data_IF_752533747104
#
_entry.id   IF_752533747104
#
_cell.length_a   1.000
_cell.length_b   1.000
_cell.length_c   1.000
_cell.angle_alpha   90.00
_cell.angle_beta   90.00
_cell.angle_gamma   90.00
#
_symmetry.space_group_name_H-M   'P 1'
#
loop_
_entity.id
_entity.type
_entity.pdbx_description
1 polymer ?
#
# COMPACT_ATOMS: atom_id res chain seq x y z
N UNK A 1 -46.42 10.62 -48.51
CA UNK A 1 -45.61 9.35 -48.29
C UNK A 1 -44.92 9.28 -47.13
N UNK A 2 -46.18 8.51 -46.43
CA UNK A 2 -45.80 7.66 -45.30
C UNK A 2 -44.13 7.02 -44.62
N UNK A 3 -43.65 8.39 -43.57
CA UNK A 3 -42.40 7.71 -43.42
C UNK A 3 -42.88 5.85 -42.53
N UNK A 4 -41.90 5.31 -42.84
CA UNK A 4 -42.00 4.14 -42.03
C UNK A 4 -41.71 4.33 -40.85
N UNK A 5 -42.01 4.14 -39.77
CA UNK A 5 -41.55 4.31 -38.16
C UNK A 5 -40.60 2.78 -38.08
N UNK A 6 -39.10 3.31 -38.48
CA UNK A 6 -38.41 2.56 -38.37
C UNK A 6 -38.23 2.20 -36.78
N UNK A 7 -38.35 0.89 -36.13
CA UNK A 7 -38.13 0.66 -34.80
C UNK A 7 -36.76 1.22 -34.54
N UNK A 8 -37.06 1.97 -33.41
CA UNK A 8 -35.58 2.14 -32.49
C UNK A 8 -34.82 1.66 -32.54
N UNK A 9 -33.59 1.04 -32.49
CA UNK A 9 -33.03 -0.15 -31.62
C UNK A 9 -32.78 0.81 -30.33
N UNK A 10 -33.45 -0.03 -29.00
CA UNK A 10 -33.12 0.41 -28.40
C UNK A 10 -31.40 -0.38 -27.81
N UNK A 11 -31.29 0.39 -26.93
CA UNK A 11 -29.54 0.13 -26.29
C UNK A 11 -30.24 -1.00 -24.83
N UNK A 12 -31.38 -0.90 -24.46
CA UNK A 12 -32.01 -2.08 -23.76
C UNK A 12 -32.08 -3.67 -24.05
N UNK A 13 -32.17 -3.67 -26.04
CA UNK A 13 -32.16 -4.85 -26.36
C UNK A 13 -31.00 -5.31 -26.86
N UNK A 14 -29.95 -4.71 -26.65
CA UNK A 14 -28.82 -5.29 -27.16
C UNK A 14 -28.17 -6.80 -25.89
N UNK A 15 -27.76 -7.53 -27.24
CA UNK A 15 -27.35 -9.03 -26.03
C UNK A 15 -26.10 -8.15 -25.47
N UNK A 16 -25.55 -8.80 -24.15
CA UNK A 16 -24.64 -8.69 -23.00
C UNK A 16 -23.01 -8.10 -23.76
N UNK A 17 -22.98 -8.90 -25.18
CA UNK A 17 -21.68 -9.03 -25.28
C UNK A 17 -21.65 -7.71 -26.26
N UNK A 18 -22.27 -7.75 -26.94
CA UNK A 18 -21.90 -5.79 -27.54
C UNK A 18 -22.06 -4.83 -26.37
N UNK A 19 -22.89 -4.85 -25.06
CA UNK A 19 -22.69 -4.04 -24.17
C UNK A 19 -21.43 -4.09 -23.62
N UNK A 20 -20.64 -5.46 -23.45
CA UNK A 20 -19.56 -5.53 -23.11
C UNK A 20 -18.31 -4.92 -24.32
N UNK A 21 -18.42 -4.82 -25.40
CA UNK A 21 -17.56 -3.99 -26.49
C UNK A 21 -17.92 -3.20 -26.57
N UNK A 22 -18.73 -2.41 -26.09
CA UNK A 22 -19.88 -1.24 -25.91
C UNK A 22 -18.30 -0.37 -25.05
N UNK A 23 -18.48 -0.87 -23.56
CA UNK A 23 -18.04 -0.35 -22.37
C UNK A 23 -16.26 -0.78 -22.94
N UNK A 24 -15.84 -1.88 -23.33
CA UNK A 24 -14.40 -2.43 -23.03
C UNK A 24 -13.73 -1.26 -24.64
N UNK A 25 -14.27 -0.86 -25.66
CA UNK A 25 -14.17 0.12 -26.76
C UNK A 25 -14.02 1.46 -25.68
N UNK A 26 -14.66 1.60 -25.50
CA UNK A 26 -14.49 3.45 -24.67
C UNK A 26 -13.27 3.18 -23.63
N UNK A 27 -12.79 2.13 -22.83
CA UNK A 27 -11.69 2.12 -21.82
C UNK A 27 -10.42 2.11 -22.48
N UNK A 28 -10.80 1.19 -23.87
CA UNK A 28 -9.55 0.93 -25.05
C UNK A 28 -9.18 2.71 -25.80
N UNK A 29 -10.07 3.03 -25.71
CA UNK A 29 -9.95 4.82 -25.96
C UNK A 29 -9.44 5.63 -24.92
N UNK A 30 -9.18 5.31 -23.91
CA UNK A 30 -8.25 5.79 -22.74
C UNK A 30 -9.17 6.81 -22.05
N UNK A 31 -10.34 7.27 -21.75
CA UNK A 31 -10.90 7.58 -20.64
C UNK A 31 -11.95 7.28 -20.07
N UNK A 32 -11.57 7.41 -18.90
CA UNK A 32 -12.51 6.93 -17.58
C UNK A 32 -13.58 7.93 -17.86
N UNK A 33 -13.72 9.34 -17.71
CA UNK A 33 -14.82 9.92 -18.12
C UNK A 33 -16.24 10.09 -18.42
N UNK A 34 -15.34 8.86 -19.80
CA UNK A 34 -16.56 8.23 -21.09
C UNK A 34 -17.22 7.14 -20.23
N UNK A 35 -16.85 6.26 -19.51
CA UNK A 35 -17.41 5.21 -18.62
C UNK A 35 -18.20 5.77 -17.78
N UNK A 36 -17.96 6.63 -16.87
CA UNK A 36 -18.93 7.12 -15.92
C UNK A 36 -20.22 7.80 -16.66
N UNK A 37 -20.05 8.61 -17.52
CA UNK A 37 -21.29 9.06 -18.49
C UNK A 37 -22.03 8.13 -19.09
N UNK A 38 -21.35 7.33 -19.59
CA UNK A 38 -22.27 5.48 -20.25
C UNK A 38 -23.14 5.21 -18.72
N UNK A 39 -22.02 5.02 -17.80
CA UNK A 39 -22.92 4.10 -16.74
C UNK A 39 -23.86 4.97 -16.27
N UNK A 40 -24.10 6.57 -16.58
CA UNK A 40 -25.67 7.12 -16.31
C UNK A 40 -26.86 7.33 -17.13
N UNK A 41 -26.31 6.03 -18.24
CA UNK A 41 -27.37 6.23 -19.78
C UNK A 41 -28.50 5.33 -19.21
N UNK A 42 -28.09 3.65 -18.97
CA UNK A 42 -28.86 3.42 -18.52
C UNK A 42 -28.35 1.59 -17.11
N UNK A 43 -29.13 0.71 -16.70
CA UNK A 43 -29.13 0.13 -15.67
C UNK A 43 -27.73 -0.76 -16.56
N UNK A 44 -28.21 -1.32 -17.36
CA UNK A 44 -27.29 -2.50 -18.34
C UNK A 44 -25.81 -2.24 -18.09
N UNK A 45 -25.73 -0.97 -18.47
CA UNK A 45 -24.70 -0.11 -19.00
C UNK A 45 -23.70 0.37 -17.46
N UNK A 46 -24.55 0.95 -16.87
CA UNK A 46 -24.08 0.74 -15.87
C UNK A 46 -23.42 -0.79 -14.86
N UNK A 47 -24.28 -1.39 -15.03
CA UNK A 47 -23.67 -2.71 -14.47
C UNK A 47 -22.67 -3.18 -15.09
N UNK A 48 -22.45 -3.22 -16.30
CA UNK A 48 -21.40 -3.50 -16.95
C UNK A 48 -19.85 -2.68 -17.24
N UNK A 49 -20.14 -1.00 -17.19
CA UNK A 49 -19.19 -0.51 -16.82
C UNK A 49 -18.64 -0.64 -15.50
N UNK A 50 -19.81 -0.37 -13.95
CA UNK A 50 -19.12 -0.51 -12.69
C UNK A 50 -17.79 -1.01 -12.30
N UNK A 51 -17.44 -2.76 -12.78
CA UNK A 51 -16.54 -3.01 -12.64
C UNK A 51 -15.45 -2.52 -13.19
N UNK A 52 -15.42 -2.03 -14.23
CA UNK A 52 -13.96 -1.23 -14.72
C UNK A 52 -13.50 0.27 -14.40
N UNK A 53 -14.72 0.89 -14.20
CA UNK A 53 -14.46 2.25 -13.43
C UNK A 53 -14.09 2.25 -11.90
N UNK A 54 -14.83 1.45 -11.01
CA UNK A 54 -14.03 0.95 -9.60
C UNK A 54 -12.88 0.23 -9.51
N UNK A 55 -12.37 -0.67 -10.69
CA UNK A 55 -11.29 -1.59 -10.31
C UNK A 55 -10.02 -0.96 -9.45
N UNK A 56 -9.68 -0.10 -9.91
CA UNK A 56 -8.82 0.49 -9.76
C UNK A 56 -8.90 2.40 -8.84
N UNK A 57 -8.52 2.73 -7.85
CA UNK A 57 -8.88 4.02 -6.74
C UNK A 57 -7.47 4.00 -6.68
N UNK A 58 -7.19 5.29 -7.50
CA UNK A 58 -6.54 6.22 -6.91
C UNK A 58 -6.90 7.56 -5.88
N UNK A 59 -6.36 7.75 -4.67
CA UNK A 59 -6.68 8.71 -3.81
C UNK A 59 -5.41 9.89 -2.96
N UNK A 60 -5.61 10.75 -3.84
CA UNK A 60 -4.47 12.18 -3.61
C UNK A 60 -5.03 13.11 -3.04
N UNK A 61 -5.05 13.97 -2.38
CA UNK A 61 -4.95 15.38 -1.58
C UNK A 61 -5.08 17.03 -2.53
N UNK A 62 -4.13 16.13 -3.82
CA UNK A 62 -4.42 17.28 -4.86
C UNK A 62 -4.98 17.05 -6.18
N UNK A 63 -5.92 15.69 -5.96
CA UNK A 63 -6.60 15.64 -7.26
C UNK A 63 -8.80 16.32 -6.55
N UNK A 64 -8.82 16.93 -7.06
CA UNK A 64 -10.18 17.41 -6.57
C UNK A 64 -11.28 16.29 -7.03
N UNK A 65 -11.15 15.36 -7.84
CA UNK A 65 -12.40 14.74 -8.40
C UNK A 65 -12.00 13.74 -7.71
N UNK A 66 -11.01 13.30 -7.14
CA UNK A 66 -10.78 11.82 -5.83
C UNK A 66 -11.85 12.40 -4.46
N UNK A 67 -12.20 13.20 -4.08
CA UNK A 67 -12.96 14.05 -2.98
C UNK A 67 -14.52 13.59 -3.24
N UNK A 68 -14.98 13.54 -4.16
CA UNK A 68 -16.41 13.34 -4.70
C UNK A 68 -16.62 11.92 -4.61
N UNK A 69 -15.43 10.76 -4.93
CA UNK A 69 -15.54 9.66 -4.87
C UNK A 69 -15.31 8.95 -3.35
N UNK A 70 -14.88 9.81 -2.56
CA UNK A 70 -14.49 9.44 -0.88
C UNK A 70 -15.67 10.03 -0.11
N UNK A 71 -16.28 11.19 -0.67
CA UNK A 71 -17.69 11.03 -0.21
C UNK A 71 -18.99 9.85 -0.64
N UNK A 72 -18.65 9.73 -2.16
CA UNK A 72 -19.32 8.38 -2.41
C UNK A 72 -19.12 6.84 -1.59
N UNK A 73 -18.15 7.08 -1.54
CA UNK A 73 -17.30 5.92 -0.20
C UNK A 73 -17.85 5.65 1.32
N UNK A 74 -18.11 6.70 1.24
CA UNK A 74 -17.94 7.21 3.19
C UNK A 74 -19.56 7.74 3.53
N UNK A 75 -20.45 7.97 2.32
CA UNK A 75 -21.89 8.85 2.76
C UNK A 75 -23.00 8.16 1.95
N UNK A 76 -22.71 7.39 1.09
CA UNK A 76 -23.29 6.83 0.13
C UNK A 76 -23.67 5.69 0.72
N UNK A 77 -25.01 5.10 0.36
CA UNK A 77 -25.50 3.66 0.97
C UNK A 77 -25.20 2.65 -0.20
N UNK A 78 -24.21 3.14 -1.55
CA UNK A 78 -23.76 2.62 -2.70
C UNK A 78 -22.26 2.30 -2.16
N UNK A 79 -21.95 2.49 -0.99
CA UNK A 79 -20.22 2.42 -1.15
C UNK A 79 -19.68 0.40 -0.84
N UNK A 80 -21.36 -0.07 -0.48
CA UNK A 80 -20.75 -2.05 -0.35
C UNK A 80 -20.95 -2.00 -1.80
N UNK A 81 -21.71 -1.45 -2.74
CA UNK A 81 -21.91 -2.32 -4.46
C UNK A 81 -20.46 -1.63 -4.84
N UNK A 82 -20.05 -0.15 -4.68
CA UNK A 82 -19.32 0.05 -5.53
C UNK A 82 -17.44 -0.64 -4.79
N UNK A 83 -17.86 -0.90 -3.34
CA UNK A 83 -16.37 -1.44 -3.20
C UNK A 83 -16.04 -3.27 -2.99
N UNK A 84 -17.58 -3.91 -3.57
CA UNK A 84 -17.05 -5.20 -4.33
C UNK A 84 -16.57 -5.02 -5.00
N UNK A 85 -16.22 -4.13 -6.33
CA UNK A 85 -15.70 -3.82 -7.20
C UNK A 85 -14.15 -3.10 -7.06
N UNK A 86 -13.49 -2.81 -6.11
CA UNK A 86 -12.41 -2.48 -5.86
C UNK A 86 -11.50 -3.38 -6.05
N UNK A 87 -10.55 -3.89 -6.94
CA UNK A 87 -9.25 -4.39 -6.78
C UNK A 87 -8.02 -4.05 -6.24
N UNK A 88 -8.08 -2.40 -6.87
CA UNK A 88 -6.67 -2.39 -6.06
C UNK A 88 -7.24 -0.69 -5.87
N UNK A 89 -6.43 -0.13 -4.44
CA UNK A 89 -6.41 1.29 -3.94
C UNK A 89 -5.07 1.50 -3.64
N UNK A 90 -5.01 2.69 -4.30
CA UNK A 90 -3.89 3.95 -4.08
C UNK A 90 -4.16 4.94 -3.35
N UNK A 91 -3.67 4.97 -1.96
CA UNK A 91 -3.56 6.65 -1.56
C UNK A 91 -2.32 7.17 -1.11
N UNK A 92 -2.04 8.59 -1.63
CA UNK A 92 -0.97 9.20 -1.51
C UNK A 92 -1.09 10.26 -0.65
N UNK A 93 -0.27 10.52 0.04
CA UNK A 93 0.03 11.50 0.78
C UNK A 93 -1.03 11.22 2.07
N UNK A 94 -1.19 10.34 2.63
CA UNK A 94 -2.34 9.80 3.64
C UNK A 94 -1.83 10.41 4.99
N UNK A 95 -2.49 11.19 5.45
CA UNK A 95 -2.33 11.84 6.58
C UNK A 95 -3.01 10.42 7.97
N UNK A 96 -1.64 10.07 8.69
CA UNK A 96 -1.92 8.94 9.47
C UNK A 96 -3.15 9.25 10.37
N UNK A 97 -3.96 10.28 10.85
CA UNK A 97 -4.82 10.53 11.54
C UNK A 97 -6.52 10.18 10.98
N UNK A 98 -6.36 10.20 9.46
CA UNK A 98 -7.21 10.23 9.13
C UNK A 98 -8.10 9.09 8.81
N UNK A 99 -9.51 9.37 8.77
CA UNK A 99 -10.13 7.92 8.94
C UNK A 99 -10.54 7.24 7.42
N UNK A 100 -10.02 8.26 6.78
CA UNK A 100 -10.63 7.68 4.88
C UNK A 100 -10.48 6.26 4.83
N UNK A 101 -9.14 6.03 5.08
CA UNK A 101 -8.43 4.75 4.86
C UNK A 101 -9.44 3.49 5.15
N UNK A 102 -9.46 4.12 6.40
CA UNK A 102 -10.27 2.59 7.46
C UNK A 102 -11.66 2.41 7.05
N UNK A 103 -12.29 3.69 6.75
CA UNK A 103 -13.24 3.44 6.27
C UNK A 103 -13.75 2.78 4.73
N UNK A 104 -12.39 2.76 3.91
CA UNK A 104 -12.24 2.58 3.04
C UNK A 104 -12.24 0.80 2.45
N UNK A 105 -11.21 0.58 3.21
CA UNK A 105 -10.75 -1.31 3.90
C UNK A 105 -11.98 -1.84 4.25
N UNK A 106 -13.22 -0.92 5.29
CA UNK A 106 -14.56 -1.30 5.28
C UNK A 106 -15.33 -2.38 3.87
N UNK A 107 -15.55 -1.47 3.25
CA UNK A 107 -15.63 -1.49 2.27
C UNK A 107 -15.31 -1.99 0.67
N UNK A 108 -14.23 -2.29 0.88
CA UNK A 108 -13.46 -2.89 -0.35
C UNK A 108 -12.84 -4.50 0.00
N UNK A 109 -14.10 -5.08 0.06
CA UNK A 109 -13.78 -6.58 0.81
C UNK A 109 -13.09 -7.71 -0.64
N UNK A 110 -12.69 -7.05 -1.43
CA UNK A 110 -12.15 -7.99 -2.56
C UNK A 110 -11.40 -7.57 -3.01
N UNK A 111 -10.41 -6.66 -2.60
CA UNK A 111 -8.99 -5.91 -2.04
C UNK A 111 -7.98 -6.71 -2.55
N UNK A 112 -7.44 -6.71 -3.67
CA UNK A 112 -6.02 -7.18 -3.93
C UNK A 112 -4.43 -6.96 -3.47
N UNK A 113 -4.82 -5.95 -3.94
CA UNK A 113 -3.32 -4.52 -4.28
C UNK A 113 -3.66 -3.39 -3.42
N UNK A 114 -3.23 -3.17 -2.02
CA UNK A 114 -3.13 -1.74 -1.61
C UNK A 114 -1.32 -1.13 -1.30
N UNK A 115 -1.93 -0.19 -1.67
CA UNK A 115 -0.85 1.01 -1.99
C UNK A 115 -0.99 2.06 -0.89
N UNK A 116 -0.07 2.43 0.15
CA UNK A 116 -0.30 2.83 0.63
C UNK A 116 1.23 4.01 1.16
N UNK A 117 0.90 5.71 0.74
CA UNK A 117 1.97 6.69 0.93
C UNK A 117 1.50 7.56 1.76
N UNK A 118 2.00 7.29 3.24
CA UNK A 118 1.70 8.77 4.07
C UNK A 118 2.61 9.59 4.01
N UNK A 119 2.31 10.94 4.83
CA UNK A 119 2.98 12.07 4.71
C UNK A 119 2.85 12.44 6.15
N UNK A 120 4.26 11.82 6.92
CA UNK A 120 4.16 12.14 8.53
C UNK A 120 4.53 13.63 8.79
N UNK A 121 3.89 14.48 9.05
CA UNK A 121 4.15 16.16 9.76
C UNK A 121 4.55 16.21 11.23
N UNK A 122 5.13 17.00 11.08
CA UNK A 122 5.36 17.36 13.02
C UNK A 122 4.63 18.26 12.83
N UNK A 123 3.95 18.72 13.99
CA UNK A 123 2.89 19.46 14.74
C UNK A 123 4.25 20.63 15.32
N UNK A 124 3.64 22.14 15.81
CA UNK A 124 4.67 23.28 15.73
C UNK A 124 5.17 22.81 16.96
N UNK A 125 4.65 22.22 18.27
CA UNK A 125 5.21 21.64 18.91
C UNK A 125 6.53 20.74 18.73
N UNK A 126 6.60 20.38 17.77
CA UNK A 126 7.56 19.88 17.23
C UNK A 126 7.50 17.63 17.15
N UNK A 127 5.82 17.37 17.90
CA UNK A 127 5.33 16.23 18.29
C UNK A 127 4.94 15.50 16.83
N UNK A 128 5.76 14.32 16.25
CA UNK A 128 5.55 14.48 15.25
C UNK A 128 4.25 12.93 14.88
N UNK A 129 3.31 13.22 13.55
CA UNK A 129 2.37 11.90 13.78
C UNK A 129 3.32 10.89 13.36
N UNK A 130 2.27 9.53 13.88
CA UNK A 130 3.51 8.12 13.23
C UNK A 130 2.42 7.59 12.74
N UNK A 131 2.24 6.51 11.77
CA UNK A 131 1.12 5.81 11.54
C UNK A 131 0.95 4.68 13.00
N UNK A 132 -0.61 4.67 13.16
CA UNK A 132 -1.24 4.11 14.34
C UNK A 132 -1.62 2.27 13.77
N UNK A 133 -0.35 1.60 14.04
CA UNK A 133 0.04 0.21 13.15
C UNK A 133 -1.31 -0.28 13.94
N UNK A 134 -1.68 -0.38 15.01
CA UNK A 134 -3.10 -1.23 15.60
C UNK A 134 -4.01 -0.93 14.60
N UNK A 135 -4.58 0.20 14.78
CA UNK A 135 -5.67 0.87 14.02
C UNK A 135 -5.72 0.31 12.39
N UNK A 136 -4.54 0.29 11.85
CA UNK A 136 -4.37 0.12 10.45
C UNK A 136 -4.64 -1.61 10.30
N UNK A 137 -3.59 -2.64 11.30
CA UNK A 137 -3.69 -3.97 11.25
C UNK A 137 -5.22 -4.53 11.79
N UNK A 138 -5.88 -4.01 12.79
CA UNK A 138 -7.19 -4.40 12.80
C UNK A 138 -8.58 -4.17 11.55
N UNK A 139 -8.10 -2.74 10.73
CA UNK A 139 -9.27 -2.28 9.62
C UNK A 139 -8.24 -3.55 8.21
N UNK A 140 -7.09 -3.35 8.10
CA UNK A 140 -6.84 -4.66 7.05
C UNK A 140 -7.44 -6.46 7.49
N UNK A 141 -7.59 -6.33 8.52
CA UNK A 141 -8.69 -7.62 8.96
C UNK A 141 -9.92 -7.83 7.45
N UNK A 142 -10.61 -6.79 7.32
CA UNK A 142 -11.83 -5.86 6.16
C UNK A 142 -11.58 -7.04 4.78
N UNK A 143 -10.08 -7.00 4.83
CA UNK A 143 -9.43 -7.33 3.10
C UNK A 143 -8.40 -8.68 3.34
N UNK A 144 -8.23 -9.07 4.61
CA UNK A 144 -6.81 -10.11 4.97
C UNK A 144 -6.82 -11.61 3.93
N UNK A 145 -8.22 -11.65 3.57
CA UNK A 145 -8.78 -13.11 2.78
C UNK A 145 -8.43 -12.68 1.28
N UNK A 146 -8.41 -11.18 0.89
CA UNK A 146 -8.45 -11.13 -0.86
C UNK A 146 -6.83 -10.10 -1.00
N UNK A 147 -6.61 -9.05 -0.13
CA UNK A 147 -5.22 -8.82 -0.25
C UNK A 147 -4.27 -9.58 -0.44
N UNK A 148 -3.76 -9.60 -1.90
CA UNK A 148 -2.45 -10.14 -2.39
C UNK A 148 -1.60 -9.76 -2.42
N UNK A 149 -1.30 -8.10 -2.41
CA UNK A 149 -0.05 -7.33 -2.25
C UNK A 149 -0.14 -6.24 -1.55
N UNK A 150 0.26 -5.42 -0.70
CA UNK A 150 0.70 -4.61 0.51
C UNK A 150 1.81 -4.08 0.38
N UNK A 151 1.91 -2.53 -0.31
CA UNK A 151 3.58 -1.38 -0.16
C UNK A 151 2.78 -0.53 0.94
N UNK A 152 3.18 -0.46 2.10
CA UNK A 152 3.48 0.65 2.43
C UNK A 152 4.84 1.84 2.42
N UNK A 153 4.58 3.19 2.23
CA UNK A 153 5.46 3.97 1.91
C UNK A 153 5.38 4.85 2.79
N UNK A 154 6.13 5.70 3.03
CA UNK A 154 6.09 7.14 3.96
C UNK A 154 7.05 8.25 3.97
N UNK A 155 6.37 9.32 3.98
CA UNK A 155 7.80 10.55 3.69
C UNK A 155 7.35 11.34 4.67
N UNK A 156 8.82 12.41 5.36
CA UNK A 156 8.42 13.61 6.53
C UNK A 156 8.34 14.23 5.91
N UNK A 157 7.22 14.83 5.95
CA UNK A 157 6.98 17.00 5.60
C UNK A 157 8.12 17.15 6.59
N UNK A 158 9.61 17.74 5.95
CA UNK A 158 10.07 18.73 6.89
C UNK A 158 9.89 20.18 6.65
N UNK A 159 8.99 20.58 7.51
CA UNK A 159 8.83 21.89 7.50
C UNK A 159 9.33 22.98 8.66
N UNK A 160 9.98 22.24 9.58
CA UNK A 160 10.94 22.18 10.30
C UNK A 160 12.25 21.63 10.26
N UNK A 161 13.35 22.34 8.89
CA UNK A 161 14.50 22.07 8.88
C UNK A 161 14.99 22.56 10.21
N UNK A 162 15.85 21.70 10.77
CA UNK A 162 16.69 21.85 11.81
C UNK A 162 16.26 21.52 13.65
N UNK A 163 15.25 20.71 14.10
CA UNK A 163 14.98 20.30 15.16
C UNK A 163 15.44 18.96 14.96
N UNK A 164 16.55 18.47 15.99
CA UNK A 164 17.15 17.36 16.10
C UNK A 164 16.95 16.84 16.93
N UNK A 165 15.87 16.20 17.59
CA UNK A 165 15.20 15.34 18.05
C UNK A 165 13.85 14.84 17.76
N UNK A 166 14.21 13.13 17.34
CA UNK A 166 12.59 13.17 18.11
C UNK A 166 11.62 12.71 19.22
N UNK A 167 10.89 13.27 19.39
CA UNK A 167 10.29 12.99 20.97
C UNK A 167 9.73 11.79 20.98
N UNK A 168 10.32 10.79 21.84
CA UNK A 168 10.70 9.69 22.23
C UNK A 168 9.66 9.05 22.86
N UNK A 169 8.71 10.19 23.40
CA UNK A 169 7.74 9.75 24.72
C UNK A 169 6.15 9.70 24.27
N UNK A 170 5.83 9.84 22.83
CA UNK A 170 4.07 10.20 22.66
C UNK A 170 4.14 9.08 21.35
N UNK A 171 4.37 8.50 20.70
CA UNK A 171 4.42 7.67 19.78
C UNK A 171 3.65 6.59 20.14
N UNK A 172 3.05 5.69 19.37
CA UNK A 172 2.20 4.89 19.66
C UNK A 172 3.23 3.85 18.88
N UNK A 173 3.67 3.12 19.83
CA UNK A 173 4.85 2.16 19.52
C UNK A 173 4.71 1.01 19.08
N UNK A 174 3.23 0.51 18.42
CA UNK A 174 3.06 -1.15 18.46
C UNK A 174 3.68 -1.35 17.14
N UNK A 175 4.01 -3.01 17.14
CA UNK A 175 4.39 -3.96 16.04
C UNK A 175 3.19 -3.65 15.12
N UNK A 176 3.35 -3.97 13.50
CA UNK A 176 1.69 -4.42 13.12
C UNK A 176 1.94 -5.93 12.91
N UNK A 177 0.80 -6.37 13.56
CA UNK A 177 0.35 -8.05 13.10
C UNK A 177 -0.24 -8.02 11.63
N UNK A 178 0.23 -8.73 11.03
CA UNK A 178 0.10 -8.94 9.98
C UNK A 178 -0.33 -10.32 8.98
N UNK A 179 -0.08 -11.14 10.45
CA UNK A 179 -0.75 -12.84 10.55
C UNK A 179 -2.59 -13.22 10.02
N UNK A 180 -3.37 -12.16 10.33
CA UNK A 180 -4.40 -11.99 9.38
C UNK A 180 -4.69 -12.20 7.66
N UNK A 181 -3.71 -11.63 7.54
CA UNK A 181 -3.75 -11.50 5.90
C UNK A 181 -3.11 -12.60 5.19
N UNK A 182 -3.88 -13.88 5.67
CA UNK A 182 -3.67 -15.10 5.10
C UNK A 182 -3.65 -14.92 3.20
N UNK A 183 -4.04 -14.02 3.00
CA UNK A 183 -3.51 -14.11 0.87
C UNK A 183 -2.44 -13.47 0.57
N UNK A 184 -2.25 -12.76 1.61
CA UNK A 184 -0.59 -11.43 1.45
C UNK A 184 0.45 -12.15 1.00
N UNK A 185 0.83 -12.92 -0.48
CA UNK A 185 2.13 -13.01 -0.86
C UNK A 185 3.44 -11.88 -1.03
N UNK A 186 2.64 -10.82 -0.85
CA UNK A 186 4.00 -9.68 -1.47
C UNK A 186 3.73 -8.45 -0.69
N UNK A 187 5.02 -8.46 0.09
CA UNK A 187 4.97 -6.91 1.13
C UNK A 187 6.05 -5.90 1.28
N UNK A 188 5.70 -4.92 0.84
CA UNK A 188 6.73 -3.98 0.76
C UNK A 188 6.57 -2.81 1.87
N UNK A 189 7.32 -3.23 3.44
CA UNK A 189 7.07 -2.27 4.22
C UNK A 189 8.30 -1.82 4.67
N UNK A 190 8.27 -0.20 5.45
CA UNK A 190 9.39 0.00 5.53
C UNK A 190 9.89 -0.62 7.18
N UNK A 191 10.81 -1.01 7.71
CA UNK A 191 11.30 -1.34 9.11
C UNK A 191 10.24 -1.21 10.57
N UNK A 192 10.53 0.17 10.40
CA UNK A 192 9.47 0.89 11.67
C UNK A 192 8.28 0.67 11.78
N UNK A 193 7.40 0.39 10.53
CA UNK A 193 5.83 0.34 10.55
C UNK A 193 6.00 -0.99 10.75
N UNK A 194 6.72 -2.04 10.61
CA UNK A 194 6.44 -3.43 10.59
C UNK A 194 6.82 -3.88 12.04
N UNK A 195 8.14 -3.47 12.58
CA UNK A 195 8.30 -3.95 14.13
C UNK A 195 8.13 -2.80 15.18
N UNK A 196 7.28 -1.81 14.33
CA UNK A 196 7.00 -0.66 15.58
C UNK A 196 8.79 0.35 15.70
N UNK A 197 8.33 1.43 16.33
CA UNK A 197 9.12 3.08 16.56
C UNK A 197 9.83 2.56 17.53
N UNK A 198 9.88 1.49 17.87
CA UNK A 198 10.51 1.11 19.53
C UNK A 198 11.42 -0.37 19.01
N UNK A 199 12.70 -0.38 18.75
CA UNK A 199 13.52 -1.15 18.45
C UNK A 199 13.42 -2.46 19.41
N UNK A 200 13.55 -1.82 20.68
CA UNK A 200 13.31 -2.80 21.92
C UNK A 200 12.56 -3.35 22.08
N UNK A 201 11.23 -2.92 21.94
CA UNK A 201 9.83 -3.66 21.51
C UNK A 201 9.48 -4.64 20.57
N UNK A 202 10.15 -4.89 19.83
CA UNK A 202 9.87 -5.08 18.17
C UNK A 202 9.67 -6.74 18.45
N UNK A 203 8.60 -7.09 18.22
CA UNK A 203 8.40 -9.00 18.54
C UNK A 203 9.51 -9.30 17.47
N UNK A 204 9.22 -10.60 17.58
CA UNK A 204 10.33 -11.78 16.39
C UNK A 204 9.36 -11.66 14.61
N UNK A 205 10.36 -11.37 14.21
CA UNK A 205 9.35 -10.86 12.96
C UNK A 205 8.48 -11.99 12.02
N UNK A 206 8.86 -13.68 12.65
CA UNK A 206 8.35 -14.53 11.94
C UNK A 206 7.08 -14.28 12.89
N UNK A 207 6.39 -13.79 14.14
CA UNK A 207 5.80 -13.63 14.98
C UNK A 207 4.32 -12.44 14.43
N UNK A 208 4.61 -12.13 13.74
CA UNK A 208 4.03 -11.13 13.12
C UNK A 208 3.80 -11.23 11.31
N UNK A 209 4.11 -11.90 11.02
CA UNK A 209 4.30 -12.10 8.80
C UNK A 209 3.27 -12.95 8.84
N UNK A 210 2.29 -12.45 7.92
CA UNK A 210 1.57 -13.46 7.41
C UNK A 210 1.90 -15.13 6.69
N UNK A 211 1.39 -16.53 6.92
CA UNK A 211 2.11 -17.24 6.36
C UNK A 211 2.06 -17.87 5.07
N UNK A 212 1.55 -17.02 4.39
CA UNK A 212 1.37 -17.45 2.91
C UNK A 212 2.12 -16.59 1.62
N UNK A 213 3.46 -15.58 2.65
CA UNK A 213 4.10 -14.58 2.33
C UNK A 213 5.52 -15.47 1.49
N UNK A 214 5.68 -14.98 0.54
CA UNK A 214 6.57 -15.54 -0.68
C UNK A 214 8.05 -14.23 -1.11
N UNK A 215 7.58 -12.61 -0.79
CA UNK A 215 8.41 -11.82 -1.00
C UNK A 215 8.09 -10.98 0.33
N UNK A 216 8.71 -10.58 0.80
CA UNK A 216 9.15 -9.26 1.77
C UNK A 216 10.38 -8.44 1.50
N UNK A 217 10.09 -7.29 1.23
CA UNK A 217 11.19 -6.18 0.81
C UNK A 217 10.66 -5.27 2.14
N UNK A 218 11.97 -5.00 2.55
CA UNK A 218 12.48 -3.57 3.60
C UNK A 218 12.85 -2.78 2.78
N UNK A 219 11.95 -1.49 2.98
CA UNK A 219 12.09 -0.13 2.58
C UNK A 219 12.79 0.47 3.59
N UNK A 220 13.74 1.55 3.04
CA UNK A 220 14.28 2.66 3.67
C UNK A 220 13.28 3.51 4.77
N UNK A 221 13.17 4.02 5.81
CA UNK A 221 12.54 4.70 6.82
C UNK A 221 12.85 5.63 6.57
N UNK A 222 12.87 6.97 5.54
CA UNK A 222 13.11 8.27 5.41
C UNK A 222 13.79 9.22 6.83
N UNK A 223 13.48 8.62 8.06
CA UNK A 223 13.89 9.46 8.91
C UNK A 223 15.09 9.59 9.79
N UNK A 224 15.92 11.00 9.70
CA UNK A 224 17.07 11.28 10.20
C UNK A 224 17.63 10.26 11.28
N UNK A 225 16.35 9.75 12.54
CA UNK A 225 16.63 9.09 13.59
C UNK A 225 16.89 7.44 12.80
N UNK A 226 16.64 6.73 11.74
CA UNK A 226 16.58 5.48 10.93
C UNK A 226 17.99 4.93 11.64
N UNK A 227 18.84 5.84 11.53
CA UNK A 227 20.42 5.19 11.78
C UNK A 227 20.47 4.75 13.29
N UNK A 228 19.75 6.04 13.98
CA UNK A 228 19.73 5.55 15.63
C UNK A 228 18.57 4.51 15.89
N UNK A 229 17.66 4.07 15.16
CA UNK A 229 16.94 2.86 15.25
C UNK A 229 17.33 1.86 15.09
N UNK A 230 18.50 1.82 13.98
CA UNK A 230 19.18 0.19 13.67
C UNK A 230 20.26 0.25 14.86
N UNK A 231 20.32 1.32 14.86
CA UNK A 231 21.65 1.38 16.11
C UNK A 231 21.17 0.49 17.64
N UNK A 232 19.88 1.28 17.64
CA UNK A 232 19.35 0.38 19.27
C UNK A 232 18.59 -0.89 18.75
N UNK A 233 18.29 -1.40 17.28
CA UNK A 233 17.74 -2.47 17.17
C UNK A 233 19.06 -3.02 17.41
N UNK A 234 19.39 -4.26 17.97
CA UNK A 234 20.32 -5.38 17.75
C UNK A 234 20.47 -5.56 16.04
N UNK A 235 21.58 -5.17 15.47
CA UNK A 235 21.99 -5.17 14.13
C UNK A 235 21.10 -5.79 13.34
N UNK A 236 20.27 -4.86 12.34
CA UNK A 236 19.26 -5.70 11.57
C UNK A 236 19.69 -6.93 10.86
N UNK A 237 20.75 -6.96 10.73
CA UNK A 237 21.71 -8.65 10.11
C UNK A 237 20.84 -9.67 11.73
N UNK A 238 21.46 -9.15 12.35
CA UNK A 238 20.77 -9.94 13.79
C UNK A 238 19.25 -10.24 13.84
N UNK A 239 18.53 -9.25 13.54
CA UNK A 239 17.31 -9.83 13.19
C UNK A 239 16.82 -10.62 12.26
N UNK A 240 17.83 -10.31 11.17
CA UNK A 240 17.39 -11.06 9.74
C UNK A 240 17.82 -12.95 10.59
N UNK A 241 19.12 -12.73 11.15
CA UNK A 241 19.39 -14.08 11.38
C UNK A 241 18.66 -15.04 12.73
N UNK A 242 17.93 -14.20 13.47
CA UNK A 242 17.70 -15.18 14.86
C UNK A 242 16.16 -15.43 14.05
N UNK A 243 15.71 -14.72 12.96
CA UNK A 243 14.54 -14.98 11.93
C UNK A 243 14.99 -16.08 11.18
N UNK A 244 15.76 -16.52 10.55
CA UNK A 244 16.55 -17.51 9.76
C UNK A 244 16.73 -18.65 10.22
N UNK A 245 17.35 -18.43 11.75
CA UNK A 245 17.88 -19.84 12.39
C UNK A 245 16.71 -21.04 12.72
N UNK A 246 17.28 -21.98 12.80
CA UNK A 246 16.54 -23.06 13.48
C UNK A 246 14.99 -23.31 13.15
N UNK A 247 15.10 -23.46 11.85
CA UNK A 247 13.56 -23.67 11.44
C UNK A 247 12.31 -22.76 11.49
N UNK A 248 12.53 -21.76 11.98
CA UNK A 248 11.63 -20.96 12.52
C UNK A 248 11.16 -20.27 11.33
N UNK A 249 11.65 -20.13 10.06
CA UNK A 249 11.13 -19.56 9.08
C UNK A 249 10.06 -20.93 8.45
N UNK A 250 10.55 -22.14 8.65
CA UNK A 250 9.57 -22.87 7.88
C UNK A 250 8.29 -23.27 8.95
N UNK A 251 8.52 -23.21 10.01
CA UNK A 251 6.96 -22.64 11.01
C UNK A 251 6.09 -21.64 10.92
N UNK A 252 6.84 -20.20 10.79
CA UNK A 252 6.09 -19.25 10.32
C UNK A 252 5.70 -18.71 9.22
N UNK A 253 6.59 -18.64 8.04
CA UNK A 253 6.33 -18.17 6.93
C UNK A 253 6.73 -19.02 5.71
N UNK A 254 6.04 -20.24 5.64
CA UNK A 254 6.87 -21.21 4.90
C UNK A 254 6.68 -21.24 3.78
N UNK A 255 6.44 -20.29 2.88
CA UNK A 255 6.44 -19.97 1.43
C UNK A 255 6.90 -19.15 1.17
N UNK A 256 7.85 -18.27 2.44
CA UNK A 256 8.72 -16.87 2.12
C UNK A 256 10.06 -17.39 1.16
N UNK A 257 10.16 -16.95 0.08
CA UNK A 257 10.98 -17.40 -1.32
C UNK A 257 12.49 -16.44 -1.31
N UNK A 258 11.81 -15.21 -0.71
CA UNK A 258 12.71 -14.05 -1.19
C UNK A 258 12.50 -12.94 -0.28
N UNK A 259 14.10 -12.48 0.35
CA UNK A 259 13.79 -10.92 0.75
C UNK A 259 14.55 -9.99 -0.22
N UNK A 260 13.80 -8.70 0.10
CA UNK A 260 14.73 -7.77 -0.38
C UNK A 260 14.87 -6.46 0.44
N UNK A 261 16.32 -6.30 0.51
CA UNK A 261 16.38 -4.73 1.28
C UNK A 261 16.76 -3.74 0.09
N UNK A 262 15.47 -2.64 0.23
CA UNK A 262 15.93 -1.66 -0.62
C UNK A 262 17.27 -0.81 -0.21
N UNK A 263 17.85 -0.43 -1.58
CA UNK A 263 18.78 0.40 -1.52
C UNK A 263 18.42 1.70 -1.06
N UNK A 264 18.83 2.16 -0.36
CA UNK A 264 19.00 3.84 0.10
C UNK A 264 19.68 4.08 1.60
N UNK A 265 20.99 4.37 1.16
CA UNK A 265 21.94 5.43 1.74
C UNK A 265 21.86 4.78 3.07
N UNK A 266 22.27 3.54 3.67
CA UNK A 266 22.17 3.00 5.06
C UNK A 266 23.43 2.90 6.02
N UNK A 267 24.25 3.85 4.94
CA UNK A 267 25.78 3.64 5.15
C UNK A 267 26.27 4.91 4.43
N UNK A 268 26.90 5.43 5.74
CA UNK A 268 27.98 7.10 5.04
C UNK A 268 28.66 6.76 3.97
N UNK A 269 29.29 5.77 3.34
CA UNK A 269 29.79 4.76 2.33
C UNK A 269 29.79 3.84 1.58
N UNK A 270 29.88 4.09 -0.13
CA UNK A 270 28.98 2.63 -0.46
C UNK A 270 29.61 1.65 -0.21
N UNK A 271 31.15 1.27 0.54
CA UNK A 271 32.08 0.52 0.91
C UNK A 271 31.44 -0.22 1.63
N UNK A 272 31.11 0.11 3.22
CA UNK A 272 30.12 -0.01 3.98
C UNK A 272 29.05 -1.06 3.21
N UNK A 273 28.10 -0.28 2.66
CA UNK A 273 26.90 -0.45 2.11
C UNK A 273 27.41 -2.35 0.94
N UNK A 274 28.00 -2.52 0.48
CA UNK A 274 29.01 -3.55 -0.02
C UNK A 274 29.05 -4.79 1.31
N UNK A 275 29.98 -4.44 2.04
CA UNK A 275 30.09 -5.33 3.03
C UNK A 275 28.80 -5.65 3.82
N UNK A 276 27.69 -4.80 4.19
CA UNK A 276 26.72 -5.18 4.84
C UNK A 276 25.68 -6.05 4.10
N UNK A 277 25.95 -5.54 2.69
CA UNK A 277 24.80 -6.32 1.90
C UNK A 277 25.40 -7.92 1.40
N UNK A 278 26.44 -8.11 1.61
CA UNK A 278 27.47 -9.55 1.51
C UNK A 278 26.92 -10.45 2.59
N UNK A 279 27.35 -9.91 3.80
CA UNK A 279 26.76 -9.87 4.76
C UNK A 279 24.95 -10.59 4.98
N UNK A 280 24.32 -10.12 4.69
CA UNK A 280 22.83 -9.84 4.83
C UNK A 280 22.10 -11.34 3.37
N UNK A 281 23.15 -10.79 2.10
CA UNK A 281 22.59 -11.62 1.14
C UNK A 281 23.33 -13.46 1.82
N UNK A 282 24.67 -13.10 2.37
CA UNK A 282 24.82 -14.61 3.09
C UNK A 282 23.92 -15.22 3.91
N UNK A 283 23.44 -14.25 4.97
CA UNK A 283 22.38 -14.92 6.06
C UNK A 283 21.24 -15.29 5.37
N UNK A 284 20.69 -15.16 4.21
CA UNK A 284 19.50 -15.48 3.45
C UNK A 284 19.78 -16.69 2.76
N UNK A 285 21.09 -16.82 1.78
CA UNK A 285 21.37 -17.96 0.85
C UNK A 285 21.48 -18.98 1.72
N UNK A 286 22.44 -18.69 2.82
CA UNK A 286 22.50 -19.67 3.92
C UNK A 286 21.24 -20.67 4.32
N UNK A 287 19.99 -20.01 4.33
CA UNK A 287 18.77 -20.02 4.82
C UNK A 287 17.75 -20.42 4.26
N UNK A 288 17.93 -20.62 3.16
CA UNK A 288 17.36 -21.23 1.44
C UNK A 288 16.68 -20.09 1.00
N UNK A 289 16.90 -18.39 1.53
CA UNK A 289 16.33 -17.58 1.21
C UNK A 289 16.73 -17.15 0.04
N UNK A 290 16.20 -16.10 -1.47
CA UNK A 290 16.79 -15.75 -1.92
C UNK A 290 16.86 -14.50 -1.88
N UNK A 291 18.19 -13.77 -1.54
CA UNK A 291 18.36 -12.26 -1.74
C UNK A 291 17.88 -11.82 -2.64
N UNK A 292 17.17 -10.39 -2.89
CA UNK A 292 17.28 -9.50 -4.25
C UNK A 292 17.81 -8.29 -3.61
N UNK A 293 18.49 -7.84 -4.64
CA UNK A 293 18.72 -6.46 -4.33
C UNK A 293 17.91 -5.62 -5.77
N UNK A 294 17.48 -4.91 -4.66
CA UNK A 294 16.44 -3.77 -5.18
C UNK A 294 17.38 -2.57 -6.11
N UNK A 295 18.15 -2.24 -6.65
CA UNK A 295 18.54 -0.89 -7.56
C UNK A 295 17.22 -0.29 -7.81
N UNK A 296 16.22 -0.29 -7.19
CA UNK A 296 15.33 0.85 -7.38
C UNK A 296 15.87 1.91 -6.97
N UNK A 297 16.66 2.71 -8.34
CA UNK A 297 16.64 4.53 -8.26
C UNK A 297 15.19 4.68 -7.95
N UNK A 298 15.29 5.61 -7.39
CA UNK A 298 13.72 6.34 -6.29
C UNK A 298 12.52 6.13 -7.71
N UNK A 299 11.59 5.20 -7.52
CA UNK A 299 10.46 5.75 -8.23
C UNK A 299 10.44 7.17 -8.32
N UNK A 300 10.62 7.96 -8.68
CA UNK A 300 10.84 9.68 -8.69
C UNK A 300 9.18 9.93 -8.84
N UNK A 301 8.91 9.54 -7.43
CA UNK A 301 7.46 9.93 -7.20
C UNK A 301 7.33 11.66 -7.46
N UNK A 302 8.79 12.58 -7.02
CA UNK A 302 8.82 13.76 -7.46
C UNK A 302 8.79 14.09 -8.82
N UNK A 303 9.03 13.18 -10.09
CA UNK A 303 8.82 13.67 -11.19
C UNK A 303 7.93 14.16 -11.93
N UNK A 304 6.37 13.92 -11.20
CA UNK A 304 5.46 13.86 -11.75
C UNK A 304 4.29 14.84 -11.20
N UNK A 305 5.67 15.94 -10.38
CA UNK A 305 4.64 17.06 -9.94
C UNK A 305 5.88 18.50 -9.37
N UNK A 306 6.12 19.28 -10.73
CA UNK A 306 5.75 20.43 -10.92
C UNK A 306 4.52 20.96 -9.10
N UNK A 307 5.88 22.02 -8.26
CA UNK A 307 5.00 23.24 -7.87
C UNK A 307 6.18 23.44 -7.35
N UNK A 308 6.65 24.72 -8.65
CA UNK A 308 7.17 26.31 -8.62
C UNK A 308 6.24 27.01 -8.57
N UNK A 309 5.40 27.00 -7.25
CA UNK A 309 4.86 28.45 -7.03
C UNK A 309 5.22 28.76 -5.50
#
# INVERSE_FOLDING_TARGET
MALRDHPHASLLGLPQELIDMIVFKTVEDGDKSDLFDISRTCSALRTASLPLIYERFRCSPNNFDEEELLELFTKSPFATDVGKHAKILEMQFLDPWDDTLYRLLECTKNLKSLYLHYCLKYDDDGKGCCVDTRRLSKALRHVGHSLVEMRIHYRFGNRLNETKEWPESDLKHHAMDLRQLVALRALTIPTSILLGWRPEEAPMLGSILPPNLTTLTFIRDHSFNYARFLANLKSFETLLLDFSRNQRLAQWTPRLESICVQNGYWLETKKDWEGRTDVIRRILEENGLKYIESRVGLIDWSTHTMYEQ
#
